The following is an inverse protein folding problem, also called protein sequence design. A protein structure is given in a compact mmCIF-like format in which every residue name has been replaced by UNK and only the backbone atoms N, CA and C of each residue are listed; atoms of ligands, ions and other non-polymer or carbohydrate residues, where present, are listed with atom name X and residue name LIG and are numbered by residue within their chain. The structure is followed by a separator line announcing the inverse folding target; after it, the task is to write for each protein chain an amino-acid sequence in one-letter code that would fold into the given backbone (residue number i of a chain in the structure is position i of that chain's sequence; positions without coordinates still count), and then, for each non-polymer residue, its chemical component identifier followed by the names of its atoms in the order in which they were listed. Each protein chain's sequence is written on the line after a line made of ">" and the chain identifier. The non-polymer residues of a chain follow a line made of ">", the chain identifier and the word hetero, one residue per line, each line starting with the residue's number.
data_IF_666004045799
#
_entry.id   IF_666004045799
#
_cell.length_a   1.000
_cell.length_b   1.000
_cell.length_c   1.000
_cell.angle_alpha   90.00
_cell.angle_beta   90.00
_cell.angle_gamma   90.00
#
_symmetry.space_group_name_H-M   'P 1'
#
loop_
_entity.id
_entity.type
_entity.pdbx_description
1 polymer ?
#
# COMPACT_ATOMS: atom_id res chain seq x y z
N UNK A 1 -42.37 15.05 42.75
CA UNK A 1 -40.95 14.62 42.92
C UNK A 1 -40.52 13.72 42.02
N UNK A 2 -39.26 14.03 41.29
CA UNK A 2 -38.98 14.09 40.11
C UNK A 2 -37.70 13.06 40.30
N UNK A 3 -37.74 11.72 40.42
CA UNK A 3 -36.43 10.95 40.59
C UNK A 3 -35.63 11.49 38.99
N UNK A 4 -34.15 12.18 39.09
CA UNK A 4 -33.47 12.46 38.30
C UNK A 4 -32.66 10.75 38.06
N UNK A 5 -32.95 10.04 36.93
CA UNK A 5 -31.89 8.98 36.88
C UNK A 5 -30.72 9.58 36.73
N UNK A 6 -29.30 9.34 37.68
CA UNK A 6 -27.97 9.29 36.77
C UNK A 6 -28.12 8.32 36.26
N UNK A 7 -27.83 8.21 35.09
CA UNK A 7 -26.96 7.43 34.27
C UNK A 7 -25.20 7.62 34.29
N UNK A 8 -24.80 6.65 35.22
CA UNK A 8 -23.67 6.22 35.30
C UNK A 8 -23.09 5.72 33.72
N UNK A 9 -22.06 6.78 33.19
CA UNK A 9 -21.41 6.43 31.76
C UNK A 9 -20.25 5.35 32.16
N UNK A 10 -20.46 4.45 32.10
CA UNK A 10 -19.25 3.07 32.44
C UNK A 10 -18.29 3.66 31.70
N UNK A 11 -17.00 4.16 31.92
CA UNK A 11 -15.92 4.75 31.58
C UNK A 11 -14.98 3.76 31.39
N UNK A 12 -15.25 3.11 29.75
CA UNK A 12 -14.54 2.01 29.24
C UNK A 12 -12.81 2.22 30.22
N UNK A 13 -12.54 1.17 30.50
CA UNK A 13 -10.93 1.13 30.93
C UNK A 13 -10.46 1.36 29.39
N UNK A 14 -10.20 2.73 29.54
CA UNK A 14 -9.09 3.43 28.23
C UNK A 14 -7.67 2.79 28.72
N UNK A 15 -7.31 1.86 28.65
CA UNK A 15 -5.49 1.85 28.20
C UNK A 15 -4.84 2.38 27.11
N UNK A 16 -4.18 3.60 26.59
CA UNK A 16 -2.62 4.02 26.15
C UNK A 16 -1.45 3.32 26.65
N UNK A 17 -1.34 2.87 25.58
CA UNK A 17 0.27 2.87 25.16
C UNK A 17 0.79 3.95 24.68
N UNK A 18 1.88 4.75 24.99
CA UNK A 18 2.41 5.76 24.20
C UNK A 18 3.81 5.24 23.98
N UNK A 19 4.63 5.58 22.89
CA UNK A 19 5.81 6.03 22.66
C UNK A 19 6.57 7.15 22.21
N UNK A 20 7.28 7.94 22.93
CA UNK A 20 7.54 9.27 21.83
C UNK A 20 8.95 9.34 21.64
N UNK A 21 9.99 9.98 20.82
CA UNK A 21 10.99 10.37 20.68
C UNK A 21 11.81 11.56 21.43
N UNK A 22 12.40 12.15 21.61
CA UNK A 22 12.83 13.59 22.57
C UNK A 22 13.04 14.67 21.20
N UNK A 23 13.01 13.91 19.99
CA UNK A 23 12.67 14.91 18.69
C UNK A 23 11.53 15.13 18.24
N UNK A 24 10.51 16.04 18.32
CA UNK A 24 9.59 16.61 17.66
C UNK A 24 9.08 16.20 15.77
N UNK A 25 10.40 16.64 15.28
CA UNK A 25 10.49 15.88 13.80
C UNK A 25 11.14 14.32 13.85
N UNK A 26 11.34 13.50 14.84
CA UNK A 26 11.65 12.01 15.01
C UNK A 26 13.13 12.16 13.58
N UNK A 27 13.63 13.35 13.62
CA UNK A 27 15.06 12.90 13.11
C UNK A 27 16.30 13.27 13.48
N UNK A 28 17.46 12.45 12.99
CA UNK A 28 18.68 12.28 13.69
C UNK A 28 19.31 11.96 12.65
N UNK A 29 20.87 12.12 12.82
CA UNK A 29 22.09 11.85 12.03
C UNK A 29 22.68 10.72 12.42
N UNK A 30 22.75 9.77 11.73
CA UNK A 30 23.77 8.63 11.55
C UNK A 30 24.36 8.78 12.92
N UNK A 31 24.95 7.97 14.08
CA UNK A 31 25.75 7.80 14.83
C UNK A 31 25.24 8.64 16.54
N UNK A 32 23.67 9.69 15.97
CA UNK A 32 23.46 10.48 17.29
C UNK A 32 22.01 9.00 18.22
N UNK A 33 22.28 9.40 18.93
CA UNK A 33 21.12 8.83 20.11
C UNK A 33 19.85 9.44 19.91
N UNK A 34 18.82 8.84 19.91
CA UNK A 34 16.96 8.84 20.23
C UNK A 34 17.43 8.32 21.33
N UNK A 35 16.12 9.19 22.10
CA UNK A 35 15.91 9.31 23.38
C UNK A 35 14.53 8.77 23.16
N UNK A 36 13.74 7.74 23.71
CA UNK A 36 12.00 7.35 23.38
C UNK A 36 12.19 7.36 25.15
N UNK A 37 10.72 7.68 25.29
CA UNK A 37 9.72 7.58 26.55
C UNK A 37 8.85 6.94 26.31
N UNK A 38 8.61 5.76 26.71
CA UNK A 38 7.14 4.77 26.69
C UNK A 38 6.65 5.28 28.02
N UNK A 39 4.87 5.36 28.05
CA UNK A 39 4.56 5.50 28.87
C UNK A 39 3.06 4.71 28.63
N UNK A 40 2.76 4.20 30.20
CA UNK A 40 1.42 3.18 29.85
C UNK A 40 0.43 3.72 31.18
N UNK A 41 -0.49 4.37 30.57
CA UNK A 41 -1.85 5.14 31.26
C UNK A 41 -3.11 4.63 30.95
N UNK A 42 -3.61 4.27 32.63
CA UNK A 42 -5.17 3.98 32.22
C UNK A 42 -5.86 5.11 32.68
N UNK A 43 -6.83 5.11 31.86
CA UNK A 43 -7.94 6.77 31.69
C UNK A 43 -6.92 7.95 32.27
N UNK A 44 -6.30 8.18 31.46
CA UNK A 44 -5.00 9.51 32.01
C UNK A 44 -4.05 9.34 33.31
N UNK A 45 -3.95 8.77 33.82
CA UNK A 45 -3.17 8.32 34.89
C UNK A 45 -2.24 7.30 34.57
N UNK A 46 -0.81 7.36 34.95
CA UNK A 46 0.15 6.39 34.91
C UNK A 46 -0.41 4.92 35.90
N UNK A 47 0.32 3.81 34.74
CA UNK A 47 -0.63 2.38 35.83
C UNK A 47 0.88 1.90 36.29
N UNK A 48 0.34 1.79 37.61
CA UNK A 48 1.84 0.80 38.26
C UNK A 48 1.85 -0.39 37.50
N UNK A 49 3.14 -1.00 38.23
CA UNK A 49 3.15 -2.61 37.89
C UNK A 49 2.97 -3.03 36.82
N UNK A 50 2.89 -2.59 35.45
CA UNK A 50 2.36 -3.08 34.46
C UNK A 50 3.47 -3.85 33.67
N UNK A 51 3.35 -5.12 33.12
CA UNK A 51 4.04 -5.99 32.92
C UNK A 51 3.78 -5.39 31.15
N UNK A 52 5.45 -5.21 30.02
CA UNK A 52 5.28 -5.08 29.04
C UNK A 52 6.30 -6.03 28.06
N UNK A 53 5.66 -6.42 26.99
CA UNK A 53 6.82 -6.57 26.11
C UNK A 53 7.69 -6.31 24.92
N UNK A 54 8.58 -5.30 24.81
CA UNK A 54 9.33 -4.42 24.81
C UNK A 54 10.01 -4.99 23.20
N UNK A 55 10.13 -4.68 21.92
CA UNK A 55 10.87 -5.14 21.02
C UNK A 55 11.47 -3.60 20.33
N UNK A 56 12.75 -3.43 20.19
CA UNK A 56 13.56 -2.44 19.64
C UNK A 56 14.77 -2.48 19.54
N UNK A 57 15.12 -1.74 18.12
CA UNK A 57 15.77 -1.97 16.93
C UNK A 57 15.53 -1.24 15.31
N UNK A 58 16.67 -1.89 14.82
CA UNK A 58 15.98 -1.34 12.91
C UNK A 58 14.98 -1.83 12.82
N UNK A 59 14.57 -1.13 11.96
CA UNK A 59 12.98 -1.56 11.37
C UNK A 59 13.03 -2.88 10.93
N UNK A 60 11.76 -3.79 11.18
CA UNK A 60 11.80 -5.10 11.07
C UNK A 60 13.09 -5.86 11.06
N UNK A 61 14.20 -5.03 11.84
CA UNK A 61 15.20 -6.41 12.54
C UNK A 61 15.38 -5.94 13.79
N UNK A 62 14.78 -5.72 14.57
CA UNK A 62 14.61 -5.24 16.22
C UNK A 62 15.35 -6.42 16.66
N UNK A 63 16.63 -5.90 17.59
CA UNK A 63 17.36 -6.88 18.15
C UNK A 63 17.36 -6.91 19.73
N UNK A 64 16.80 -5.95 20.32
CA UNK A 64 16.49 -5.87 21.76
C UNK A 64 14.70 -5.94 21.91
N UNK A 65 14.87 -7.56 22.27
CA UNK A 65 13.43 -8.31 23.13
C UNK A 65 13.66 -8.40 24.57
N UNK A 66 12.34 -7.90 25.33
CA UNK A 66 12.62 -7.54 26.55
C UNK A 66 11.22 -8.23 27.13
N UNK A 67 11.01 -8.97 28.21
CA UNK A 67 9.68 -8.47 28.99
C UNK A 67 10.00 -8.21 30.17
N UNK A 68 9.18 -7.01 30.55
CA UNK A 68 10.01 -6.12 31.86
C UNK A 68 8.47 -5.74 32.92
N UNK A 69 8.53 -5.66 33.94
CA UNK A 69 7.73 -4.79 34.78
C UNK A 69 7.95 -3.58 34.91
N UNK A 70 6.63 -2.41 34.20
CA UNK A 70 7.09 -1.29 34.72
C UNK A 70 6.72 -0.73 36.04
N UNK A 71 7.15 -0.32 37.22
CA UNK A 71 7.03 0.04 38.10
C UNK A 71 5.70 1.29 38.70
N UNK A 72 6.10 2.20 38.04
CA UNK A 72 5.24 3.62 37.78
C UNK A 72 4.82 3.70 36.46
N UNK A 73 5.06 2.68 35.44
CA UNK A 73 4.09 2.88 34.07
C UNK A 73 4.85 3.32 33.14
N UNK A 74 5.82 3.90 33.34
CA UNK A 74 7.10 5.00 32.79
C UNK A 74 8.47 3.81 32.12
N UNK A 75 8.87 4.28 31.26
CA UNK A 75 10.00 3.37 30.52
C UNK A 75 10.97 4.58 29.64
N UNK A 76 12.58 4.88 29.83
CA UNK A 76 13.35 5.62 29.14
C UNK A 76 14.34 4.41 28.78
N UNK A 77 14.35 4.73 26.93
CA UNK A 77 15.15 3.91 26.50
C UNK A 77 16.18 4.59 25.45
N UNK A 78 17.07 4.17 25.12
CA UNK A 78 17.78 5.03 24.04
C UNK A 78 18.13 4.23 22.83
N UNK A 79 18.04 4.53 21.58
CA UNK A 79 18.49 3.84 20.32
C UNK A 79 19.23 4.89 19.27
N UNK A 80 20.00 3.76 18.41
CA UNK A 80 21.05 4.75 17.30
C UNK A 80 21.24 3.45 16.25
N UNK A 81 21.71 4.40 15.02
CA UNK A 81 21.70 3.76 14.11
C UNK A 81 23.26 3.98 13.48
N UNK A 82 24.05 2.63 12.87
CA UNK A 82 25.45 3.23 12.22
C UNK A 82 25.39 3.94 10.69
N UNK A 83 24.25 3.23 10.67
CA UNK A 83 23.95 3.17 8.76
C UNK A 83 22.58 4.38 8.81
N UNK A 84 22.09 5.14 7.40
CA UNK A 84 21.09 5.27 7.21
C UNK A 84 20.09 4.36 7.20
N UNK A 85 18.37 4.69 8.26
CA UNK A 85 17.42 3.98 8.22
C UNK A 85 16.26 4.37 9.39
N UNK A 86 15.36 3.43 9.70
CA UNK A 86 14.82 3.73 10.49
C UNK A 86 14.72 2.69 11.50
N UNK A 87 14.68 3.39 12.71
CA UNK A 87 15.15 2.63 14.61
C UNK A 87 13.73 2.74 14.75
N UNK A 88 12.97 1.48 14.87
CA UNK A 88 11.53 1.11 15.45
C UNK A 88 11.21 0.60 17.27
N UNK A 89 10.37 1.56 18.03
CA UNK A 89 10.51 0.81 18.94
C UNK A 89 8.93 0.31 19.29
N UNK A 90 8.34 -0.93 19.46
CA UNK A 90 7.25 -1.46 19.62
C UNK A 90 7.49 -1.69 21.43
N UNK A 91 6.13 -1.73 22.06
CA UNK A 91 5.71 -2.02 23.06
C UNK A 91 3.99 -2.73 22.77
N UNK A 92 3.89 -3.85 23.72
CA UNK A 92 3.04 -4.48 24.35
C UNK A 92 2.67 -4.53 25.62
N UNK A 93 1.57 -3.96 25.76
CA UNK A 93 1.58 -3.84 27.81
C UNK A 93 -0.17 -4.79 27.89
N UNK A 94 0.34 -5.40 29.10
CA UNK A 94 -0.86 -6.60 29.20
C UNK A 94 -1.09 -6.28 30.30
N UNK A 95 -2.95 -5.98 30.29
CA UNK A 95 -3.41 -5.12 31.02
C UNK A 95 -4.75 -6.23 31.41
N UNK A 96 -5.17 -6.46 32.47
CA UNK A 96 -6.14 -7.02 32.83
C UNK A 96 -6.88 -8.42 31.82
N UNK A 97 -5.69 -9.21 31.13
CA UNK A 97 -5.86 -10.25 30.51
C UNK A 97 -5.77 -9.89 28.80
N UNK A 98 -5.82 -8.41 28.18
CA UNK A 98 -5.69 -7.55 27.73
C UNK A 98 -4.41 -7.56 26.58
N UNK A 99 -4.28 -7.10 25.45
CA UNK A 99 -2.96 -6.64 24.96
C UNK A 99 -3.22 -5.57 24.57
N UNK A 100 -2.62 -4.03 24.94
CA UNK A 100 -2.34 -2.84 24.54
C UNK A 100 -1.23 -2.65 23.81
N UNK A 101 -1.44 -2.11 22.45
CA UNK A 101 0.09 -1.53 21.62
C UNK A 101 0.46 -0.25 21.24
N UNK A 102 1.93 0.25 21.53
CA UNK A 102 1.94 1.47 21.07
C UNK A 102 3.33 0.85 20.36
N UNK A 103 3.59 2.05 19.35
CA UNK A 103 4.90 1.62 18.44
C UNK A 103 5.54 3.69 18.37
N UNK A 104 6.63 3.74 18.15
CA UNK A 104 7.32 4.89 17.63
C UNK A 104 8.46 4.41 16.28
N UNK A 105 8.85 5.47 15.60
CA UNK A 105 9.65 4.65 14.79
C UNK A 105 10.41 6.82 14.62
N UNK A 106 12.22 6.00 14.68
CA UNK A 106 12.92 7.15 14.40
C UNK A 106 14.02 7.27 12.90
N UNK A 107 14.00 8.34 12.27
CA UNK A 107 14.80 8.26 11.15
C UNK A 107 15.80 8.45 11.05
N UNK A 108 17.19 8.10 10.84
CA UNK A 108 18.08 8.43 11.11
C UNK A 108 18.90 8.58 9.75
N UNK A 109 19.40 9.74 9.47
CA UNK A 109 20.20 10.31 7.93
C UNK A 109 19.15 10.13 6.88
N UNK A 110 17.56 9.96 6.67
CA UNK A 110 16.78 9.37 5.93
C UNK A 110 17.02 9.91 4.37
N UNK A 111 17.87 11.39 4.12
CA UNK A 111 18.04 11.06 2.67
C UNK A 111 18.88 11.36 2.58
N UNK A 112 19.79 10.12 3.43
CA UNK A 112 20.92 9.67 2.65
C UNK A 112 20.81 7.94 2.78
N UNK A 113 19.12 7.93 2.44
CA UNK A 113 19.08 6.44 1.99
C UNK A 113 19.41 6.42 0.33
N UNK A 114 19.83 5.46 -0.44
CA UNK A 114 20.07 4.71 -0.90
C UNK A 114 18.71 3.59 -1.79
N UNK A 115 18.35 3.49 -3.09
CA UNK A 115 17.48 2.50 -3.51
C UNK A 115 18.78 1.19 -3.98
N UNK A 116 18.17 0.04 -3.28
CA UNK A 116 18.70 -1.21 -3.18
C UNK A 116 19.29 -1.55 -4.74
N UNK A 117 18.49 -1.05 -5.70
CA UNK A 117 18.55 -1.43 -7.01
C UNK A 117 18.71 -0.20 -8.15
N UNK A 118 19.13 -0.54 -9.20
CA UNK A 118 19.53 0.97 -10.54
C UNK A 118 17.56 0.45 -11.25
N UNK A 119 17.49 1.69 -11.73
CA UNK A 119 16.26 1.40 -13.10
C UNK A 119 17.19 0.53 -14.00
N UNK A 120 16.43 -0.78 -14.45
CA UNK A 120 16.74 -1.61 -15.63
C UNK A 120 16.69 -0.48 -16.93
N UNK A 121 18.16 -0.82 -17.34
CA UNK A 121 18.20 -0.14 -18.55
C UNK A 121 17.17 0.43 -19.82
N UNK A 122 16.48 -0.94 -20.17
CA UNK A 122 15.47 -1.39 -20.94
C UNK A 122 14.07 -0.69 -20.39
N UNK A 123 14.04 -0.38 -19.15
CA UNK A 123 11.98 0.07 -18.11
C UNK A 123 11.66 0.83 -19.10
N UNK A 124 12.14 1.85 -20.05
CA UNK A 124 11.15 2.64 -20.86
C UNK A 124 10.79 2.23 -21.66
N UNK A 125 11.63 1.29 -22.18
CA UNK A 125 11.48 0.57 -23.70
C UNK A 125 10.03 -0.60 -23.73
N UNK A 126 10.45 -1.35 -22.42
CA UNK A 126 9.40 -2.38 -21.44
C UNK A 126 7.97 -1.91 -21.69
N UNK A 127 8.04 -0.83 -20.75
CA UNK A 127 5.98 -0.86 -20.42
C UNK A 127 5.75 0.03 -22.06
N UNK A 128 6.66 1.19 -22.83
CA UNK A 128 5.92 1.88 -23.45
C UNK A 128 6.03 0.36 -24.65
N UNK A 129 6.38 -0.50 -25.21
CA UNK A 129 5.97 -1.60 -25.48
C UNK A 129 4.64 -2.14 -25.18
N UNK A 130 4.82 -2.89 -23.97
CA UNK A 130 3.57 -3.01 -22.90
C UNK A 130 2.33 -2.58 -23.36
N UNK A 131 2.31 -1.37 -23.21
CA UNK A 131 1.13 -0.23 -23.49
C UNK A 131 1.01 -0.47 -24.41
N UNK A 132 2.30 -0.32 -26.01
CA UNK A 132 1.44 -0.31 -27.41
C UNK A 132 0.67 -1.65 -27.15
N UNK A 133 1.35 -2.67 -27.36
CA UNK A 133 0.57 -3.89 -27.52
C UNK A 133 -0.55 -4.00 -26.96
N UNK A 134 -1.10 -3.85 -25.55
CA UNK A 134 -2.26 -3.74 -24.65
C UNK A 134 -3.39 -3.08 -25.69
N UNK A 135 -2.79 -1.42 -26.06
CA UNK A 135 -3.84 -0.80 -27.17
C UNK A 135 -3.98 -1.06 -28.69
N UNK A 136 -3.48 -2.08 -29.10
CA UNK A 136 -4.10 -3.35 -29.99
C UNK A 136 -4.91 -3.90 -30.09
N UNK A 137 -5.78 -4.19 -28.43
CA UNK A 137 -6.88 -4.53 -28.23
C UNK A 137 -7.85 -3.39 -27.75
N UNK A 138 -8.93 -3.65 -28.83
CA UNK A 138 -9.97 -3.13 -28.35
C UNK A 138 -11.01 -2.64 -26.71
N UNK A 139 -11.15 -1.70 -26.34
CA UNK A 139 -11.57 -2.12 -24.89
C UNK A 139 -12.66 -2.72 -24.93
N UNK A 140 -13.47 -2.73 -25.97
CA UNK A 140 -15.02 -3.69 -25.97
C UNK A 140 -15.80 -3.13 -24.58
N UNK A 141 -16.05 -2.13 -24.24
CA UNK A 141 -16.39 -1.86 -22.56
C UNK A 141 -17.76 -2.73 -22.90
N UNK A 142 -17.67 -2.80 -21.41
CA UNK A 142 -19.78 -3.21 -21.13
C UNK A 142 -20.20 -2.82 -19.70
N UNK A 143 -21.24 -2.35 -19.84
CA UNK A 143 -21.60 -1.23 -18.32
C UNK A 143 -23.02 -1.43 -18.47
N UNK A 144 -23.24 -1.52 -16.96
CA UNK A 144 -24.69 -1.85 -16.29
C UNK A 144 -24.91 -1.16 -15.35
N UNK A 145 -26.17 -0.50 -15.17
CA UNK A 145 -26.46 0.42 -13.79
C UNK A 145 -26.17 -0.56 -12.64
N UNK A 146 -26.24 0.29 -11.52
CA UNK A 146 -26.60 -0.51 -10.21
C UNK A 146 -27.55 0.65 -9.71
N UNK A 147 -28.63 0.10 -10.10
CA UNK A 147 -29.81 1.27 -8.95
C UNK A 147 -30.23 1.19 -7.70
N UNK A 148 -29.73 0.13 -6.90
CA UNK A 148 -29.18 -0.25 -5.96
C UNK A 148 -28.07 0.63 -5.17
N UNK A 149 -27.42 1.35 -5.65
CA UNK A 149 -26.14 2.07 -5.30
C UNK A 149 -26.42 3.30 -5.72
N UNK A 150 -27.23 3.47 -6.65
CA UNK A 150 -27.80 4.86 -7.20
C UNK A 150 -27.99 5.79 -6.21
N UNK A 151 -27.73 7.17 -5.84
CA UNK A 151 -28.19 8.35 -5.40
C UNK A 151 -29.14 9.18 -5.96
N UNK A 152 -29.40 10.61 -5.53
CA UNK A 152 -29.96 11.19 -6.31
C UNK A 152 -29.36 12.26 -7.09
N UNK A 153 -27.84 12.21 -6.74
CA UNK A 153 -26.63 12.44 -7.13
C UNK A 153 -25.39 12.47 -8.41
N UNK A 154 -25.80 10.92 -8.17
CA UNK A 154 -24.85 10.30 -8.69
C UNK A 154 -25.46 8.37 -9.12
N UNK A 155 -24.84 8.28 -10.41
CA UNK A 155 -25.18 7.55 -11.05
C UNK A 155 -24.01 6.07 -11.08
N UNK A 156 -24.26 4.46 -10.57
CA UNK A 156 -23.40 3.78 -10.03
C UNK A 156 -23.62 3.24 -10.90
N UNK A 157 -22.32 2.60 -10.98
CA UNK A 157 -22.31 1.11 -12.69
C UNK A 157 -21.53 0.11 -12.43
N UNK A 158 -21.63 -0.84 -12.54
CA UNK A 158 -20.75 -1.80 -12.79
C UNK A 158 -19.98 -1.54 -14.61
N UNK A 159 -18.91 -1.93 -14.46
CA UNK A 159 -18.29 -1.66 -16.36
C UNK A 159 -17.09 -2.65 -16.18
N UNK A 160 -16.67 -3.22 -16.92
CA UNK A 160 -15.29 -4.01 -17.48
C UNK A 160 -15.05 -3.78 -19.02
N UNK A 161 -13.94 -3.88 -19.31
CA UNK A 161 -13.30 -3.73 -20.57
C UNK A 161 -11.99 -4.57 -21.00
N UNK A 162 -11.68 -4.65 -21.88
CA UNK A 162 -10.40 -5.76 -22.22
C UNK A 162 -9.10 -5.07 -21.68
N UNK A 163 -8.20 -5.63 -21.04
CA UNK A 163 -7.11 -5.19 -20.57
C UNK A 163 -5.65 -5.58 -21.61
N UNK A 164 -5.32 -6.58 -20.87
CA UNK A 164 -3.68 -7.02 -21.85
C UNK A 164 -4.01 -7.68 -23.38
N UNK A 165 -4.88 -7.89 -23.35
CA UNK A 165 -5.02 -8.77 -24.56
C UNK A 165 -7.15 -9.34 -24.63
N UNK A 166 -7.33 -9.76 -25.50
CA UNK A 166 -8.81 -10.32 -26.09
C UNK A 166 -8.82 -11.33 -24.68
N UNK A 167 -10.26 -11.07 -24.30
CA UNK A 167 -10.51 -11.73 -22.93
C UNK A 167 -9.73 -12.28 -21.58
N UNK A 168 -9.35 -10.89 -21.64
CA UNK A 168 -8.88 -10.44 -20.36
C UNK A 168 -9.42 -9.02 -19.96
N UNK A 169 -10.12 -9.29 -18.99
CA UNK A 169 -10.90 -8.13 -18.46
C UNK A 169 -10.43 -7.37 -17.84
N UNK A 170 -10.51 -6.13 -16.92
CA UNK A 170 -10.26 -5.60 -15.56
C UNK A 170 -11.97 -5.16 -15.67
N UNK A 171 -12.11 -5.40 -14.36
CA UNK A 171 -13.80 -5.38 -13.70
C UNK A 171 -13.90 -3.79 -12.92
N UNK A 172 -14.97 -3.02 -12.78
CA UNK A 172 -14.67 -1.76 -12.10
C UNK A 172 -16.14 -1.13 -11.38
N UNK A 173 -16.02 -0.59 -10.07
CA UNK A 173 -17.70 0.49 -10.41
C UNK A 173 -16.94 1.78 -10.39
N UNK A 174 -17.72 2.05 -11.72
CA UNK A 174 -18.14 3.61 -12.23
C UNK A 174 -19.21 4.36 -11.16
N UNK A 175 -18.88 5.56 -10.22
CA UNK A 175 -19.64 6.74 -10.54
C UNK A 175 -19.20 7.79 -11.43
N UNK A 176 -20.43 8.35 -12.00
CA UNK A 176 -20.49 9.64 -12.44
C UNK A 176 -21.82 10.45 -11.87
N UNK A 177 -21.51 11.64 -11.92
CA UNK A 177 -22.94 12.66 -11.50
C UNK A 177 -23.88 12.66 -12.00
N UNK A 178 -25.14 12.76 -11.72
CA UNK A 178 -26.64 12.46 -12.72
C UNK A 178 -26.27 13.96 -13.30
N UNK A 179 -26.28 15.43 -12.97
CA UNK A 179 -25.85 16.40 -13.34
C UNK A 179 -25.06 16.12 -14.49
N UNK A 180 -25.92 16.97 -15.79
CA UNK A 180 -25.14 16.72 -17.26
C UNK A 180 -24.13 18.02 -16.77
N UNK A 181 -22.65 17.65 -17.53
CA UNK A 181 -21.76 18.16 -17.61
C UNK A 181 -20.26 17.40 -17.96
N UNK A 182 -19.20 18.42 -17.55
CA UNK A 182 -17.53 17.39 -17.88
C UNK A 182 -17.07 17.62 -16.53
N UNK A 183 -16.30 16.50 -15.90
CA UNK A 183 -16.35 16.83 -14.66
C UNK A 183 -14.45 15.90 -14.64
N UNK A 184 -13.58 16.52 -13.52
CA UNK A 184 -12.32 15.44 -13.26
C UNK A 184 -13.28 14.43 -13.02
N UNK A 185 -11.68 13.51 -13.11
CA UNK A 185 -11.77 12.01 -13.20
C UNK A 185 -10.66 11.50 -11.90
N UNK A 186 -11.02 10.92 -11.15
CA UNK A 186 -10.28 9.80 -10.22
C UNK A 186 -10.49 8.21 -10.57
N UNK A 187 -8.97 7.97 -10.71
CA UNK A 187 -9.22 5.91 -10.57
C UNK A 187 -8.28 5.39 -9.20
N UNK A 188 -9.43 5.15 -8.95
CA UNK A 188 -9.12 4.31 -7.36
C UNK A 188 -8.44 2.61 -7.57
N UNK A 189 -7.27 2.68 -7.70
CA UNK A 189 -6.54 1.55 -7.29
C UNK A 189 -6.13 0.75 -6.11
N UNK A 190 -6.82 -0.80 -6.10
CA UNK A 190 -6.60 -0.94 -5.00
C UNK A 190 -5.45 -1.73 -3.95
N UNK A 191 -5.62 -1.83 -2.81
CA UNK A 191 -4.81 -2.52 -1.51
C UNK A 191 -4.75 -3.82 -1.77
N UNK A 192 -3.62 -4.96 -1.38
CA UNK A 192 -3.91 -6.20 -1.60
C UNK A 192 -4.96 -6.49 -1.21
N UNK A 193 -5.31 -7.87 -1.52
CA UNK A 193 -6.68 -8.94 -1.41
C UNK A 193 -7.49 -8.80 -2.49
N UNK A 194 -8.49 -10.05 -2.35
CA UNK A 194 -9.40 -10.43 -3.12
C UNK A 194 -10.74 -9.99 -2.78
N UNK A 195 -11.56 -9.06 -3.31
CA UNK A 195 -12.76 -8.33 -2.46
C UNK A 195 -13.50 -8.08 -3.37
N UNK A 196 -14.71 -7.33 -3.06
CA UNK A 196 -16.03 -6.94 -3.85
C UNK A 196 -15.59 -5.32 -3.70
N UNK A 197 -16.04 -4.63 -4.27
CA UNK A 197 -15.97 -2.97 -4.40
C UNK A 197 -17.78 -2.52 -4.55
N UNK A 198 -17.26 -1.22 -3.75
CA UNK A 198 -18.32 -0.32 -3.55
C UNK A 198 -18.69 0.37 -4.71
N UNK A 199 -17.27 0.96 -5.07
CA UNK A 199 -17.71 2.26 -5.68
C UNK A 199 -17.33 3.77 -4.61
N UNK A 200 -16.56 4.87 -5.22
CA UNK A 200 -16.28 5.79 -4.60
C UNK A 200 -17.53 6.84 -4.81
N UNK A 201 -18.52 6.64 -3.92
CA UNK A 201 -20.12 7.44 -4.40
C UNK A 201 -19.65 8.97 -3.68
N UNK A 202 -18.89 9.14 -2.62
CA UNK A 202 -18.72 10.42 -2.05
C UNK A 202 -17.98 11.09 -2.70
N UNK A 203 -16.80 10.72 -3.25
CA UNK A 203 -16.30 11.84 -4.53
C UNK A 203 -16.84 12.25 -5.62
N UNK A 204 -17.55 11.27 -5.96
CA UNK A 204 -18.94 11.09 -7.29
C UNK A 204 -19.31 12.39 -6.71
N UNK A 205 -19.96 12.31 -5.43
CA UNK A 205 -20.98 13.25 -4.77
C UNK A 205 -20.74 14.87 -4.89
N UNK A 206 -19.16 15.12 -5.01
CA UNK A 206 -18.82 16.39 -4.90
C UNK A 206 -17.98 16.57 -6.23
N UNK A 207 -18.76 16.13 -7.39
CA UNK A 207 -18.93 16.27 -8.53
C UNK A 207 -17.32 15.92 -9.39
N UNK A 208 -16.99 14.92 -8.93
CA UNK A 208 -15.89 14.21 -10.28
C UNK A 208 -16.56 13.03 -10.84
N UNK A 209 -16.27 12.16 -11.52
CA UNK A 209 -15.66 10.89 -11.91
C UNK A 209 -14.97 9.90 -11.07
N UNK A 210 -15.35 9.05 -10.26
CA UNK A 210 -14.39 7.90 -9.37
C UNK A 210 -14.75 6.53 -10.88
N UNK A 211 -13.70 6.15 -10.63
CA UNK A 211 -13.44 4.66 -11.00
C UNK A 211 -12.48 3.82 -10.24
N UNK A 212 -13.51 2.55 -9.19
CA UNK A 212 -12.78 2.16 -8.66
C UNK A 212 -12.56 0.54 -9.24
N UNK A 213 -11.32 0.29 -9.89
CA UNK A 213 -10.98 -1.37 -10.84
C UNK A 213 -10.62 -1.98 -9.40
N UNK A 214 -10.89 -3.24 -9.84
CA UNK A 214 -10.27 -5.10 -9.67
C UNK A 214 -9.29 -5.38 -10.46
N UNK A 215 -8.39 -5.54 -10.18
CA UNK A 215 -6.88 -6.20 -10.74
C UNK A 215 -7.27 -7.85 -10.93
N UNK A 216 -8.30 -8.29 -10.17
CA UNK A 216 -7.59 -10.26 -10.26
C UNK A 216 -8.48 -10.99 -11.85
N UNK A 217 -9.31 -9.97 -12.39
CA UNK A 217 -9.68 -10.29 -13.48
C UNK A 217 -11.15 -11.03 -13.54
N UNK A 218 -12.11 -10.75 -12.79
CA UNK A 218 -13.03 -11.05 -11.69
C UNK A 218 -14.03 -9.75 -11.49
N UNK A 219 -15.35 -10.57 -12.00
CA UNK A 219 -16.60 -9.42 -11.69
C UNK A 219 -16.46 -9.00 -10.10
N UNK A 220 -16.62 -7.57 -9.61
CA UNK A 220 -16.48 -6.88 -8.12
C UNK A 220 -17.93 -7.00 -8.11
N UNK A 221 -18.82 -7.02 -8.06
CA UNK A 221 -19.54 -7.57 -7.72
C UNK A 221 -20.65 -8.57 -6.55
N UNK A 222 -20.10 -9.61 -7.03
CA UNK A 222 -19.77 -10.95 -6.46
C UNK A 222 -19.98 -10.98 -4.41
N UNK A 223 -20.76 -12.29 -4.49
CA UNK A 223 -21.22 -12.23 -2.72
C UNK A 223 -19.23 -12.45 -2.47
N UNK A 224 -19.54 -11.94 -1.18
CA UNK A 224 -18.15 -12.32 -0.17
C UNK A 224 -17.40 -13.46 -0.50
N UNK A 225 -18.02 -14.62 -0.39
CA UNK A 225 -18.01 -15.56 -0.08
C UNK A 225 -17.55 -16.42 -1.50
N UNK A 226 -17.70 -15.54 -2.82
CA UNK A 226 -16.43 -16.05 -3.61
C UNK A 226 -15.20 -15.11 -3.63
N UNK A 227 -15.08 -14.19 -3.48
CA UNK A 227 -14.05 -13.53 -3.54
C UNK A 227 -13.45 -14.34 -2.02
N UNK A 228 -13.52 -14.95 -0.85
CA UNK A 228 -13.09 -15.82 0.22
C UNK A 228 -12.49 -16.72 -0.64
N UNK A 229 -13.11 -17.69 -1.19
CA UNK A 229 -12.72 -18.88 -1.66
C UNK A 229 -11.79 -18.90 -2.78
N UNK A 230 -11.60 -17.74 -3.56
CA UNK A 230 -10.78 -17.45 -5.01
C UNK A 230 -9.47 -16.97 -4.13
N UNK A 231 -9.76 -16.45 -2.91
CA UNK A 231 -8.31 -15.89 -2.27
C UNK A 231 -7.56 -17.10 -2.21
N UNK A 232 -8.28 -18.00 -0.84
CA UNK A 232 -7.86 -19.29 -1.03
C UNK A 232 -7.86 -20.10 -1.13
N UNK A 233 -7.86 -20.50 -2.61
CA UNK A 233 -7.95 -20.74 -3.68
C UNK A 233 -6.56 -20.36 -4.68
N UNK A 234 -7.32 -20.21 -5.94
CA UNK A 234 -6.65 -19.82 -7.08
C UNK A 234 -5.77 -18.90 -6.88
N UNK A 235 -6.12 -17.48 -6.39
CA UNK A 235 -5.07 -16.49 -6.16
C UNK A 235 -4.68 -16.15 -4.61
N UNK A 236 -4.54 -17.38 -4.19
CA UNK A 236 -3.52 -17.30 -2.96
C UNK A 236 -2.09 -17.45 -3.05
N UNK A 237 -1.06 -16.20 -2.57
CA UNK A 237 -0.16 -15.66 -3.15
C UNK A 237 -0.03 -15.10 -4.66
N UNK A 238 -0.85 -15.05 -4.80
CA UNK A 238 -1.05 -13.84 -6.53
C UNK A 238 0.31 -12.99 -6.77
N UNK A 239 0.47 -12.57 -5.61
CA UNK A 239 1.69 -11.56 -5.89
C UNK A 239 3.00 -11.94 -6.38
N UNK A 240 2.76 -13.17 -5.91
CA UNK A 240 4.84 -14.37 -6.37
C UNK A 240 4.08 -14.75 -7.86
N UNK A 241 2.70 -14.56 -8.31
CA UNK A 241 2.94 -15.26 -9.70
C UNK A 241 3.89 -14.89 -10.90
N UNK A 242 4.49 -16.08 -11.21
CA UNK A 242 5.43 -15.79 -12.88
C UNK A 242 6.85 -14.68 -11.86
N UNK A 243 7.00 -14.52 -10.58
CA UNK A 243 8.62 -14.02 -10.04
C UNK A 243 9.56 -14.14 -11.09
N UNK A 244 9.75 -15.29 -12.03
CA UNK A 244 11.18 -15.32 -12.44
C UNK A 244 10.54 -14.90 -14.08
N UNK A 245 9.50 -14.60 -14.61
CA UNK A 245 9.40 -14.06 -16.00
C UNK A 245 8.49 -12.88 -15.95
N UNK A 246 9.69 -11.75 -16.42
CA UNK A 246 8.64 -10.17 -15.99
C UNK A 246 7.80 -10.37 -17.38
N UNK A 247 7.57 -10.82 -18.48
CA UNK A 247 6.71 -11.39 -19.17
C UNK A 247 5.22 -11.41 -18.74
N UNK A 248 5.48 -12.03 -17.74
CA UNK A 248 4.19 -13.46 -17.53
C UNK A 248 3.94 -13.02 -16.32
N UNK A 249 4.67 -11.74 -15.26
CA UNK A 249 4.62 -11.74 -13.71
C UNK A 249 3.16 -10.56 -13.97
N UNK A 250 2.77 -10.98 -12.53
CA UNK A 250 0.96 -11.06 -11.69
C UNK A 250 0.98 -9.50 -12.17
N UNK A 251 2.12 -8.69 -11.55
CA UNK A 251 1.68 -7.16 -11.90
C UNK A 251 1.68 -6.16 -12.92
N UNK A 252 2.76 -7.25 -14.00
CA UNK A 252 2.44 -6.33 -15.54
C UNK A 252 0.98 -6.19 -15.94
N UNK A 253 0.40 -6.91 -16.16
CA UNK A 253 -0.93 -7.25 -16.25
C UNK A 253 -1.96 -6.32 -15.59
N UNK A 254 -1.19 -6.26 -14.20
CA UNK A 254 -2.08 -5.00 -13.48
C UNK A 254 -2.05 -3.47 -13.59
N UNK A 255 -0.44 -3.05 -13.71
CA UNK A 255 0.04 -2.33 -14.09
C UNK A 255 -0.93 -1.91 -15.42
N UNK A 256 -0.81 -2.51 -16.32
CA UNK A 256 -1.83 -2.62 -17.76
C UNK A 256 -3.48 -1.93 -17.64
N UNK A 257 -3.18 -2.40 -16.50
CA UNK A 257 -4.91 -2.53 -16.29
C UNK A 257 -5.37 -1.24 -16.25
N UNK A 258 -4.22 -0.78 -15.12
CA UNK A 258 -4.57 0.62 -14.51
C UNK A 258 -4.39 1.28 -15.83
N UNK A 259 -3.62 1.83 -16.49
CA UNK A 259 -3.43 2.35 -18.02
C UNK A 259 -4.64 2.02 -18.84
N UNK A 260 -5.45 0.85 -19.05
CA UNK A 260 -6.65 0.65 -19.42
C UNK A 260 -7.37 1.45 -18.64
N UNK A 261 -7.73 1.40 -17.79
CA UNK A 261 -8.60 2.07 -16.91
C UNK A 261 -8.94 3.73 -17.24
N UNK A 262 -7.40 3.85 -17.52
CA UNK A 262 -6.91 5.80 -17.96
C UNK A 262 -7.86 5.83 -19.41
N UNK A 263 -7.73 4.86 -19.79
CA UNK A 263 -7.98 5.06 -21.47
C UNK A 263 -9.83 4.75 -21.78
N UNK A 264 -10.00 3.84 -20.85
CA UNK A 264 -11.67 3.77 -20.44
C UNK A 264 -12.16 5.56 -20.09
N UNK A 265 -11.80 5.49 -19.11
CA UNK A 265 -12.08 7.02 -18.88
C UNK A 265 -12.19 8.07 -19.79
N UNK A 266 -11.12 8.19 -20.21
CA UNK A 266 -10.89 9.55 -21.55
C UNK A 266 -11.59 9.09 -22.44
N UNK A 267 -12.46 7.72 -23.03
CA UNK A 267 -12.91 7.53 -24.04
C UNK A 267 -14.65 6.75 -23.92
N UNK A 268 -14.85 6.80 -22.93
CA UNK A 268 -16.52 6.42 -22.33
C UNK A 268 -16.85 7.37 -20.99
N UNK A 269 -16.21 7.86 -21.00
CA UNK A 269 -16.73 9.15 -19.48
C UNK A 269 -16.95 10.82 -19.72
N UNK A 270 -17.70 11.10 -19.02
CA UNK A 270 -17.99 12.54 -19.27
C UNK A 270 -16.49 13.26 -18.75
N UNK A 271 -15.49 13.06 -18.53
CA UNK A 271 -14.19 13.46 -18.28
C UNK A 271 -13.88 14.90 -19.32
N UNK A 272 -13.45 15.79 -18.30
CA UNK A 272 -12.92 17.21 -19.07
C UNK A 272 -12.03 17.60 -19.70
N UNK A 273 -11.34 16.31 -20.13
CA UNK A 273 -10.16 16.39 -20.69
C UNK A 273 -8.80 16.59 -20.18
N UNK A 274 -8.74 17.34 -18.95
CA UNK A 274 -7.71 17.98 -18.08
C UNK A 274 -7.25 17.30 -16.72
N UNK A 275 -8.06 17.28 -15.93
CA UNK A 275 -7.79 16.71 -14.32
C UNK A 275 -8.30 15.06 -14.12
N UNK A 276 -6.78 14.60 -14.25
CA UNK A 276 -7.31 13.12 -14.31
C UNK A 276 -6.38 12.67 -12.79
N UNK A 277 -6.61 12.46 -11.91
CA UNK A 277 -6.26 11.87 -10.63
C UNK A 277 -6.13 10.03 -10.35
N UNK A 278 -4.93 9.95 -10.10
CA UNK A 278 -5.05 8.21 -9.32
C UNK A 278 -4.78 8.49 -8.06
N UNK A 279 -5.47 7.59 -7.09
CA UNK A 279 -5.35 7.46 -5.49
C UNK A 279 -5.37 5.98 -5.10
N UNK A 280 -4.65 5.11 -4.31
CA UNK A 280 -4.78 4.27 -3.47
C UNK A 280 -3.58 3.99 -2.46
N UNK A 281 -3.77 3.02 -1.87
CA UNK A 281 -3.42 2.49 -0.59
C UNK A 281 -2.49 1.36 -0.45
N UNK A 282 -1.06 0.97 0.29
CA UNK A 282 -0.51 -0.28 0.11
C UNK A 282 -0.23 -0.86 -1.02
N UNK A 283 -0.16 -2.08 -1.93
CA UNK A 283 -0.33 -2.38 -3.11
C UNK A 283 -1.40 -1.12 -4.06
N UNK A 284 -2.49 -0.49 -3.69
CA UNK A 284 -3.00 0.46 -4.11
C UNK A 284 -1.90 1.76 -4.59
N UNK A 285 -1.22 2.08 -3.39
CA UNK A 285 0.15 2.72 -3.63
C UNK A 285 0.91 2.93 -4.32
N UNK A 286 1.69 2.04 -4.19
CA UNK A 286 2.40 1.09 -5.23
C UNK A 286 1.59 1.61 -6.45
N UNK A 287 0.37 1.29 -6.91
CA UNK A 287 -0.27 1.05 -8.33
C UNK A 287 -0.31 2.46 -8.68
N UNK A 288 -0.52 2.99 -7.94
CA UNK A 288 -0.52 4.86 -7.85
C UNK A 288 0.07 5.51 -8.44
N UNK A 289 1.90 5.28 -8.13
CA UNK A 289 2.83 5.52 -8.19
C UNK A 289 3.51 5.37 -9.59
N UNK A 290 3.23 3.87 -9.69
CA UNK A 290 3.11 3.37 -11.46
C UNK A 290 2.53 3.79 -12.58
N UNK A 291 1.05 3.90 -12.34
CA UNK A 291 0.38 4.04 -13.56
C UNK A 291 0.56 5.91 -13.58
N UNK A 292 1.40 6.84 -12.67
CA UNK A 292 1.22 8.18 -12.62
C UNK A 292 2.70 8.16 -13.69
N UNK A 293 3.42 7.51 -13.26
CA UNK A 293 4.69 7.26 -14.24
C UNK A 293 4.74 7.24 -15.23
N UNK A 294 3.93 6.23 -15.48
CA UNK A 294 3.62 5.88 -17.65
C UNK A 294 2.73 6.42 -18.08
N UNK A 295 1.73 7.47 -17.40
CA UNK A 295 0.65 8.07 -18.45
C UNK A 295 0.65 9.74 -17.84
N UNK A 296 1.03 10.19 -18.85
CA UNK A 296 0.98 12.00 -18.96
C UNK A 296 -0.28 12.32 -18.45
N UNK A 297 -1.31 11.41 -18.54
CA UNK A 297 -2.84 12.09 -18.27
C UNK A 297 -3.19 12.76 -17.15
N UNK A 298 -2.27 11.61 -15.70
CA UNK A 298 -2.25 11.91 -14.77
C UNK A 298 -2.00 13.11 -14.31
N UNK A 299 -2.34 13.91 -13.79
CA UNK A 299 -2.24 15.35 -13.06
C UNK A 299 -2.11 15.69 -11.58
N UNK A 300 -2.96 14.64 -11.12
CA UNK A 300 -2.87 14.29 -9.50
C UNK A 300 -2.88 12.73 -8.89
N UNK A 301 -1.75 12.79 -8.09
CA UNK A 301 -1.66 11.59 -7.52
C UNK A 301 -1.06 11.51 -6.62
N UNK A 302 -1.98 10.51 -5.44
CA UNK A 302 -1.63 10.61 -4.04
C UNK A 302 -1.93 9.04 -3.37
N UNK A 303 -0.93 8.80 -3.36
CA UNK A 303 -0.24 7.41 -2.84
C UNK A 303 0.11 7.40 -1.19
N UNK A 304 -0.74 6.68 -0.76
CA UNK A 304 -1.00 6.16 0.79
C UNK A 304 0.23 5.00 0.80
N UNK A 305 1.29 5.42 1.83
CA UNK A 305 2.29 4.38 2.34
C UNK A 305 2.66 2.72 1.31
N UNK A 306 2.69 3.10 -0.11
CA UNK A 306 3.19 2.14 -0.89
C UNK A 306 4.04 1.10 -0.59
N UNK A 307 3.51 0.05 -1.00
CA UNK A 307 4.22 -1.42 -0.72
C UNK A 307 4.87 -1.84 -2.20
N UNK A 308 5.19 -2.53 -2.72
CA UNK A 308 5.99 -3.49 -3.32
C UNK A 308 7.17 -2.42 -3.61
N UNK A 309 7.78 -1.87 -2.95
CA UNK A 309 9.02 -0.75 -2.47
C UNK A 309 10.84 -1.69 -2.31
N UNK A 310 11.71 -1.52 -2.72
CA UNK A 310 12.85 -2.31 -2.23
C UNK A 310 13.17 -3.49 -1.32
N UNK A 311 12.88 -4.68 -2.52
CA UNK A 311 12.30 -5.83 -2.02
C UNK A 311 13.94 -6.56 -1.71
N UNK A 312 15.10 -5.84 -2.29
CA UNK A 312 16.33 -6.74 -2.22
C UNK A 312 16.54 -6.28 -0.76
N UNK A 313 16.39 -4.75 -0.26
CA UNK A 313 17.18 -4.23 1.45
C UNK A 313 17.22 -5.86 1.88
N UNK A 314 16.34 -6.57 2.35
CA UNK A 314 16.24 -7.50 3.10
C UNK A 314 17.28 -8.16 3.18
N UNK A 315 18.06 -8.64 1.96
CA UNK A 315 19.04 -9.28 1.44
C UNK A 315 20.40 -8.52 2.63
N UNK A 316 20.00 -7.50 2.77
CA UNK A 316 21.35 -6.54 3.58
C UNK A 316 20.60 -6.31 4.56
N UNK A 317 19.32 -6.87 5.26
CA UNK A 317 19.39 -6.73 6.48
C UNK A 317 18.49 -4.97 6.69
N UNK A 318 18.29 -4.90 5.79
CA UNK A 318 16.91 -3.43 5.82
C UNK A 318 15.74 -3.91 5.49
N UNK A 319 15.06 -3.30 6.11
CA UNK A 319 13.35 -2.68 5.85
C UNK A 319 12.83 -2.62 4.21
N UNK A 320 12.10 -3.57 4.46
CA UNK A 320 11.88 -3.64 2.95
C UNK A 320 10.36 -3.32 2.33
N UNK A 321 9.66 -3.55 1.30
CA UNK A 321 8.02 -3.40 0.78
C UNK A 321 7.56 -4.62 1.21
N UNK A 322 6.45 -4.48 1.57
CA UNK A 322 5.21 -5.67 1.31
C UNK A 322 5.37 -5.90 -0.33
N UNK A 323 5.33 -7.41 -0.46
CA UNK A 323 5.32 -8.43 0.47
C UNK A 323 6.34 -9.28 0.63
N UNK A 324 7.46 -8.17 0.67
CA UNK A 324 8.68 -9.45 1.72
C UNK A 324 9.28 -10.30 1.15
N UNK A 325 9.78 -10.34 -0.72
CA UNK A 325 9.60 -11.39 -1.32
C UNK A 325 11.13 -12.22 -0.71
N UNK A 326 12.36 -11.34 -0.44
CA UNK A 326 13.57 -12.18 -0.09
C UNK A 326 13.75 -12.09 1.32
N UNK A 327 12.57 -11.78 2.10
CA UNK A 327 12.80 -11.86 3.80
C UNK A 327 13.31 -13.38 4.76
N UNK A 328 13.26 -14.30 3.52
CA UNK A 328 13.35 -16.15 3.92
C UNK A 328 14.77 -16.27 3.46
N UNK A 329 15.78 -15.70 2.19
CA UNK A 329 16.68 -15.72 2.11
C UNK A 329 18.01 -15.01 2.83
N UNK A 330 18.70 -15.93 3.13
CA UNK A 330 19.85 -15.36 4.03
C UNK A 330 20.57 -14.55 3.33
N UNK A 331 21.14 -14.58 2.10
CA UNK A 331 21.95 -13.90 1.71
C UNK A 331 21.94 -13.34 0.14
N UNK A 332 22.52 -12.73 -0.86
CA UNK A 332 22.98 -12.33 -1.70
C UNK A 332 22.95 -13.80 -2.71
N UNK A 333 23.87 -14.43 -2.27
CA UNK A 333 24.00 -15.95 -3.10
C UNK A 333 23.15 -16.97 -3.03
N UNK A 334 22.54 -16.61 -1.80
CA UNK A 334 21.26 -17.63 -2.05
C UNK A 334 20.04 -16.87 -3.26
N UNK A 335 19.88 -15.67 -3.07
CA UNK A 335 19.31 -15.49 -4.61
C UNK A 335 20.20 -15.32 -5.92
N UNK A 336 21.13 -15.21 -5.92
CA UNK A 336 21.84 -15.59 -7.20
C UNK A 336 21.47 -17.11 -7.62
N UNK A 337 21.57 -18.09 -6.60
CA UNK A 337 21.61 -19.28 -7.38
C UNK A 337 19.70 -19.81 -7.33
N UNK A 338 18.81 -19.17 -6.65
CA UNK A 338 17.66 -19.38 -7.07
C UNK A 338 16.96 -18.61 -8.37
N UNK A 339 17.85 -17.49 -9.23
CA UNK A 339 17.73 -16.57 -10.44
C UNK A 339 17.91 -17.68 -11.50
N UNK A 340 17.21 -17.96 -12.44
CA UNK A 340 17.87 -18.75 -13.75
C UNK A 340 18.77 -18.29 -14.54
N UNK A 341 19.17 -16.84 -14.45
CA UNK A 341 20.06 -16.44 -16.08
C UNK A 341 21.18 -16.02 -15.31
N UNK A 342 22.77 -16.97 -15.76
CA UNK A 342 23.86 -16.18 -15.41
C UNK A 342 24.75 -15.12 -15.62
N UNK A 343 24.28 -13.99 -16.16
CA UNK A 343 25.25 -13.68 -16.57
C UNK A 343 25.64 -12.16 -15.72
N UNK A 344 24.97 -11.96 -14.26
CA UNK A 344 25.47 -11.10 -13.63
C UNK A 344 24.44 -10.69 -12.51
N UNK A 345 25.36 -10.74 -10.93
CA UNK A 345 24.55 -11.10 -9.94
C UNK A 345 24.15 -9.12 -9.78
N UNK A 346 24.48 -8.58 -9.97
CA UNK A 346 23.58 -7.06 -10.16
C UNK A 346 22.74 -7.42 -11.16
N UNK A 347 21.99 -8.17 -12.21
CA UNK A 347 21.37 -8.30 -12.72
C UNK A 347 20.25 -9.22 -12.62
N UNK A 348 20.20 -9.87 -11.37
CA UNK A 348 19.52 -10.72 -10.32
C UNK A 348 18.34 -9.70 -9.33
N UNK A 349 18.11 -8.13 -10.03
CA UNK A 349 17.33 -7.76 -9.58
C UNK A 349 15.94 -8.38 -10.40
N UNK A 350 15.34 -9.30 -9.72
CA UNK A 350 13.96 -10.00 -10.50
C UNK A 350 14.13 -9.46 -11.69
N UNK A 351 14.00 -10.45 -12.77
CA UNK A 351 14.08 -9.90 -14.34
C UNK A 351 12.56 -10.21 -14.15
N UNK A 352 11.79 -8.30 -14.41
CA UNK A 352 10.84 -8.06 -14.39
C UNK A 352 10.05 -7.66 -13.32
N UNK A 353 11.02 -7.54 -11.97
CA UNK A 353 10.28 -6.67 -10.96
C UNK A 353 9.91 -5.29 -11.53
N UNK A 354 8.59 -4.78 -12.16
CA UNK A 354 8.11 -3.61 -13.07
C UNK A 354 8.43 -2.50 -11.34
N UNK A 355 8.51 -2.63 -10.22
CA UNK A 355 8.21 -2.17 -9.14
C UNK A 355 9.65 -1.15 -9.36
N UNK A 356 11.21 -1.47 -9.21
CA UNK A 356 12.16 -1.28 -8.96
C UNK A 356 12.53 0.36 -9.59
N UNK A 357 12.17 -0.13 -10.67
CA UNK A 357 12.29 1.40 -11.65
C UNK A 357 11.08 2.55 -11.68
N UNK A 358 10.12 2.38 -11.08
CA UNK A 358 9.34 3.39 -10.94
C UNK A 358 9.09 4.32 -9.85
N UNK A 359 9.86 3.89 -9.05
CA UNK A 359 10.25 5.17 -7.59
C UNK A 359 11.10 5.91 -8.33
N UNK A 360 12.24 5.93 -8.92
CA UNK A 360 13.25 6.72 -9.69
C UNK A 360 13.04 7.50 -10.30
N UNK A 361 11.60 7.72 -11.10
CA UNK A 361 11.76 8.33 -12.47
C UNK A 361 11.42 9.73 -12.35
N UNK A 362 11.13 9.67 -11.05
CA UNK A 362 9.92 11.04 -10.76
C UNK A 362 10.44 12.13 -9.79
N UNK A 363 11.07 11.35 -8.36
CA UNK A 363 12.06 12.13 -7.21
C UNK A 363 12.91 13.11 -8.02
N UNK A 364 13.12 13.35 -8.94
CA UNK A 364 14.05 14.39 -9.47
C UNK A 364 13.96 14.90 -10.51
N UNK A 365 13.14 15.71 -10.91
CA UNK A 365 11.97 16.69 -11.48
C UNK A 365 11.35 17.14 -10.53
#
# INVERSE_FOLDING_TARGET
>A
MVMASLSAQIRGNNIIVTVEPDRQDWTYKTGETAQFVVEVRKSGTLLDNVSIDLAAGPEMYQDVKKTMVLKDGTLKLTGSMKQPGFYRVDVTAHVDGQDYKGACGAAFSPEKLQPSTVMPADFSEFWQNAIAEARKTDLNPTKRLLPERCTKDVNVYEVSFQNIQPNYRTYAILCVPVKEGRYPALLRVPGAGVRPYGGDVWTASQGAITLEIGIHGIPVTMEQKVYDDVFNGALMGYWEFNMDDRDKHYYKRVVIGCIRALDYIAEYTPWNGNELGVSGSSQGGFLTLATAALDKRITYYAPVHAALCDHTNSLRGIACGWPHYFMKMKSESEFAQSCPTPSDPMDCSLPGSPVHGIFQARVLE
#
